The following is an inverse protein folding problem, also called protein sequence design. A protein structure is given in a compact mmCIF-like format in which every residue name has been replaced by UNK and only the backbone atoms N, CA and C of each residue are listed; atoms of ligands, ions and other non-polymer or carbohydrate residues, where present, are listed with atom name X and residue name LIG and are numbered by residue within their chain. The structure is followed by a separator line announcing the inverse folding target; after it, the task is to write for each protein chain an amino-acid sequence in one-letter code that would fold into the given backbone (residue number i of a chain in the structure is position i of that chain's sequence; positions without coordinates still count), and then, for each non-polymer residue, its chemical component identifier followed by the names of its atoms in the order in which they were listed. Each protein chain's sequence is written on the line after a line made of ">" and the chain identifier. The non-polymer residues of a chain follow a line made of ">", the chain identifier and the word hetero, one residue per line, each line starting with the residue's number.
data_IF_686923237952
#
_entry.id   IF_686923237952
#
_cell.length_a   1.000
_cell.length_b   1.000
_cell.length_c   1.000
_cell.angle_alpha   90.00
_cell.angle_beta   90.00
_cell.angle_gamma   90.00
#
_symmetry.space_group_name_H-M   'P 1'
#
loop_
_entity.id
_entity.type
_entity.pdbx_description
1 polymer ?
#
# COMPACT_ATOMS: atom_id res chain seq x y z
N UNK A 1 23.09 -29.78 55.32
CA UNK A 1 23.95 -28.65 54.53
C UNK A 1 23.46 -28.98 52.86
N UNK A 2 22.97 -29.89 52.34
CA UNK A 2 22.91 -30.17 51.11
C UNK A 2 21.87 -29.02 50.68
N UNK A 3 20.93 -29.26 50.90
CA UNK A 3 19.55 -28.57 50.39
C UNK A 3 19.35 -27.42 50.38
N UNK A 4 20.20 -26.14 51.44
CA UNK A 4 20.26 -25.12 50.87
C UNK A 4 20.95 -24.47 49.86
N UNK A 5 22.26 -25.11 49.28
CA UNK A 5 22.64 -25.06 47.44
C UNK A 5 21.60 -25.05 46.88
N UNK A 6 20.47 -26.21 46.21
CA UNK A 6 19.78 -26.43 45.25
C UNK A 6 18.99 -25.40 45.48
N UNK A 7 18.04 -24.70 46.51
CA UNK A 7 17.27 -24.01 46.89
C UNK A 7 17.91 -22.39 46.49
N UNK A 8 19.06 -22.28 46.67
CA UNK A 8 19.68 -21.02 46.19
C UNK A 8 19.85 -20.75 44.58
N UNK A 9 20.56 -21.92 44.09
CA UNK A 9 20.41 -22.10 42.49
C UNK A 9 18.97 -21.75 41.87
N UNK A 10 18.12 -22.68 42.45
CA UNK A 10 16.52 -22.62 41.83
C UNK A 10 16.06 -20.70 42.04
N UNK A 11 16.46 -20.19 43.65
CA UNK A 11 15.95 -18.70 43.32
C UNK A 11 16.83 -18.02 42.18
N UNK A 12 18.30 -18.16 41.77
CA UNK A 12 18.89 -17.13 40.48
C UNK A 12 18.48 -17.49 39.58
N UNK A 13 18.16 -18.87 39.29
CA UNK A 13 17.43 -19.26 38.04
C UNK A 13 16.08 -18.28 37.77
N UNK A 14 14.92 -18.84 39.07
CA UNK A 14 13.85 -17.77 38.84
C UNK A 14 14.12 -16.36 39.21
N UNK A 15 15.23 -15.46 39.41
CA UNK A 15 15.28 -14.22 39.66
C UNK A 15 15.67 -13.62 38.08
N UNK A 16 16.70 -14.87 37.26
CA UNK A 16 17.20 -14.79 35.76
C UNK A 16 15.58 -14.52 34.92
N UNK A 17 15.09 -15.33 35.35
CA UNK A 17 13.94 -15.24 34.38
C UNK A 17 12.67 -14.09 34.46
N UNK A 18 12.37 -13.47 35.66
CA UNK A 18 11.85 -12.50 35.92
C UNK A 18 12.49 -11.30 35.49
N UNK A 19 13.38 -11.21 35.73
CA UNK A 19 14.28 -9.99 35.21
C UNK A 19 14.48 -9.73 33.66
N UNK A 20 14.34 -10.80 32.69
CA UNK A 20 14.76 -10.92 31.07
C UNK A 20 13.15 -10.49 31.04
N UNK A 21 12.15 -11.08 31.64
CA UNK A 21 10.58 -11.05 31.47
C UNK A 21 10.72 -9.45 31.79
N UNK A 22 10.66 -8.71 32.51
CA UNK A 22 10.92 -7.38 32.92
C UNK A 22 11.19 -7.00 31.84
N UNK A 23 12.50 -6.86 31.23
CA UNK A 23 13.13 -6.25 30.65
C UNK A 23 12.21 -6.32 28.98
N UNK A 24 11.55 -7.57 28.80
CA UNK A 24 10.62 -7.74 27.36
C UNK A 24 9.42 -6.70 27.88
N UNK A 25 8.70 -6.76 29.03
CA UNK A 25 7.33 -6.20 29.20
C UNK A 25 8.17 -4.35 29.24
N UNK A 26 8.81 -3.83 29.50
CA UNK A 26 9.03 -2.57 28.99
C UNK A 26 9.65 -2.30 27.86
N UNK A 27 10.60 -3.09 26.94
CA UNK A 27 10.30 -3.12 25.43
C UNK A 27 9.14 -2.73 24.91
N UNK A 28 8.52 -3.29 25.31
CA UNK A 28 7.00 -4.08 24.54
C UNK A 28 5.88 -2.53 25.08
N UNK A 29 6.33 -1.88 26.11
CA UNK A 29 5.68 -0.77 26.27
C UNK A 29 6.27 0.00 25.93
N UNK A 30 7.69 0.55 25.56
CA UNK A 30 8.43 1.58 24.91
C UNK A 30 7.56 1.07 23.57
N UNK A 31 7.63 0.36 22.59
CA UNK A 31 7.25 -0.04 21.56
C UNK A 31 5.52 0.77 20.95
N UNK A 32 5.10 0.25 21.83
CA UNK A 32 3.34 0.49 21.96
C UNK A 32 3.08 1.89 22.56
N UNK A 33 3.39 2.41 23.25
CA UNK A 33 3.23 3.91 24.39
C UNK A 33 4.04 5.27 23.59
N UNK A 34 5.41 4.83 23.56
CA UNK A 34 6.17 6.03 23.00
C UNK A 34 6.72 5.68 21.58
N UNK A 35 6.64 5.16 21.14
CA UNK A 35 6.64 4.72 19.47
C UNK A 35 5.41 4.62 18.65
N UNK A 36 5.30 6.28 18.75
CA UNK A 36 4.31 5.92 17.47
C UNK A 36 4.64 5.99 16.14
N UNK A 37 5.44 5.67 15.80
CA UNK A 37 6.27 5.70 14.21
C UNK A 37 5.81 3.96 13.41
N UNK A 38 4.92 3.46 13.95
CA UNK A 38 4.55 2.14 13.45
C UNK A 38 3.21 2.61 13.48
N UNK A 39 2.26 3.03 14.14
CA UNK A 39 1.20 3.84 13.77
C UNK A 39 0.87 4.55 12.70
N UNK A 40 2.23 5.69 12.65
CA UNK A 40 2.00 6.46 11.35
C UNK A 40 2.66 6.18 9.84
N UNK A 41 3.08 5.22 10.00
CA UNK A 41 3.67 4.13 9.21
C UNK A 41 2.26 3.29 8.53
N UNK A 42 1.28 2.68 9.61
CA UNK A 42 0.46 1.72 8.67
C UNK A 42 -0.28 2.96 8.55
N UNK A 43 -0.57 4.30 9.11
CA UNK A 43 -1.85 5.06 8.29
C UNK A 43 -1.73 5.50 7.11
N UNK A 44 0.25 5.65 6.94
CA UNK A 44 0.58 5.58 5.35
C UNK A 44 0.38 4.72 4.39
N UNK A 45 0.10 3.99 4.89
CA UNK A 45 0.01 2.62 3.91
C UNK A 45 -1.99 2.23 4.03
N UNK A 46 -2.85 2.80 4.57
CA UNK A 46 -3.76 2.55 4.56
C UNK A 46 -4.88 3.84 3.91
N UNK A 47 -4.16 5.08 4.11
CA UNK A 47 -4.65 6.47 3.54
C UNK A 47 -3.88 6.81 2.26
N UNK A 48 -4.51 6.74 1.28
CA UNK A 48 -4.03 6.83 0.16
C UNK A 48 -4.74 8.16 -0.77
N UNK A 49 -3.87 8.96 -0.17
CA UNK A 49 -4.56 10.14 -0.58
C UNK A 49 -4.08 10.45 -2.21
N UNK A 50 -5.51 10.57 -2.93
CA UNK A 50 -5.90 10.49 -4.18
C UNK A 50 -6.15 12.06 -4.43
N UNK A 51 -5.72 12.61 -4.94
CA UNK A 51 -6.21 14.46 -5.16
C UNK A 51 -6.89 14.06 -6.29
N UNK A 52 -7.71 14.79 -6.32
CA UNK A 52 -9.08 14.91 -7.32
C UNK A 52 -8.95 16.28 -7.65
N UNK A 53 -8.35 16.20 -9.47
CA UNK A 53 -8.84 17.85 -9.88
C UNK A 53 -10.00 17.78 -9.70
N UNK A 54 -10.32 19.46 -10.16
CA UNK A 54 -11.29 19.38 -10.46
C UNK A 54 -11.54 19.30 -12.01
N UNK A 55 -12.70 19.30 -12.64
CA UNK A 55 -12.84 19.47 -14.38
C UNK A 55 -12.27 20.99 -15.12
N UNK A 56 -11.78 20.85 -16.08
CA UNK A 56 -11.75 21.98 -16.48
C UNK A 56 -12.65 23.12 -16.71
N UNK A 57 -12.76 23.95 -17.10
CA UNK A 57 -13.79 25.35 -17.33
C UNK A 57 -14.10 24.93 -18.71
N UNK A 58 -15.28 25.28 -19.06
CA UNK A 58 -15.70 25.48 -20.53
C UNK A 58 -15.55 26.60 -20.64
N UNK A 59 -14.73 27.04 -21.96
CA UNK A 59 -14.30 28.65 -22.50
C UNK A 59 -15.35 28.48 -23.50
N UNK A 60 -16.56 29.82 -23.77
CA UNK A 60 -17.32 30.14 -24.55
C UNK A 60 -16.82 31.49 -25.35
N UNK A 61 -17.07 31.80 -26.76
CA UNK A 61 -16.97 32.96 -27.43
C UNK A 61 -18.10 33.94 -27.09
N UNK A 62 -18.17 35.20 -27.09
CA UNK A 62 -19.05 36.62 -26.89
C UNK A 62 -19.97 35.71 -27.59
N UNK A 63 -20.32 34.97 -28.49
CA UNK A 63 -21.52 34.65 -29.03
C UNK A 63 -22.08 33.53 -28.62
N UNK A 64 -21.46 32.97 -27.17
CA UNK A 64 -22.21 31.52 -26.52
C UNK A 64 -21.67 30.60 -27.23
N UNK A 65 -20.91 30.55 -28.40
CA UNK A 65 -20.44 29.45 -28.67
C UNK A 65 -19.15 28.30 -27.80
N UNK A 66 -19.61 27.17 -27.50
CA UNK A 66 -18.05 27.22 -27.00
C UNK A 66 -17.21 26.34 -27.67
N UNK A 67 -15.92 26.98 -27.03
CA UNK A 67 -14.15 26.59 -28.16
C UNK A 67 -13.67 25.70 -27.34
N UNK A 68 -13.67 25.75 -26.08
CA UNK A 68 -13.21 24.55 -25.03
C UNK A 68 -13.89 23.40 -24.28
N UNK A 69 -13.58 22.24 -24.44
CA UNK A 69 -14.23 21.99 -23.27
C UNK A 69 -13.03 20.37 -23.45
N UNK A 70 -13.39 19.45 -22.35
CA UNK A 70 -12.77 18.13 -22.21
C UNK A 70 -13.47 17.37 -23.19
N UNK A 71 -12.95 16.60 -23.95
CA UNK A 71 -13.66 15.60 -24.47
C UNK A 71 -13.13 14.00 -24.11
N UNK A 72 -13.94 13.30 -24.36
CA UNK A 72 -13.44 11.86 -23.40
C UNK A 72 -12.82 11.21 -24.79
N UNK A 73 -11.81 11.06 -24.91
CA UNK A 73 -10.77 9.88 -25.56
C UNK A 73 -11.20 9.07 -24.91
N UNK A 74 -10.92 7.84 -25.66
CA UNK A 74 -11.26 6.10 -25.34
C UNK A 74 -9.79 5.92 -25.68
N UNK A 75 -9.27 5.28 -24.87
CA UNK A 75 -8.18 4.28 -25.30
C UNK A 75 -8.36 2.71 -24.92
N UNK A 76 -8.11 1.99 -26.00
CA UNK A 76 -7.90 0.42 -25.49
C UNK A 76 -6.91 -0.28 -25.20
N UNK A 77 -6.66 -0.37 -23.54
CA UNK A 77 -5.44 -1.13 -23.03
C UNK A 77 -6.06 -2.66 -22.92
N UNK A 78 -5.07 -3.87 -23.30
CA UNK A 78 -5.16 -5.22 -23.52
C UNK A 78 -3.99 -5.74 -23.10
N UNK A 79 -4.31 -6.51 -22.07
CA UNK A 79 -3.31 -7.75 -21.21
C UNK A 79 -3.33 -8.78 -21.67
N UNK A 80 -2.29 -9.22 -22.32
CA UNK A 80 -1.91 -10.54 -23.34
C UNK A 80 -2.63 -11.59 -22.72
N UNK A 81 -2.20 -11.81 -21.15
CA UNK A 81 -2.39 -13.09 -20.06
C UNK A 81 -3.73 -13.49 -19.83
N UNK A 82 -4.48 -12.25 -20.12
CA UNK A 82 -6.48 -12.05 -19.98
C UNK A 82 -7.06 -12.35 -21.15
N UNK A 83 -6.86 -12.30 -22.28
CA UNK A 83 -6.94 -13.14 -23.78
C UNK A 83 -6.75 -14.40 -23.98
N UNK A 84 -7.90 -15.07 -24.31
CA UNK A 84 -7.70 -16.41 -24.76
C UNK A 84 -8.16 -16.20 -26.25
N UNK A 85 -7.51 -16.70 -27.17
CA UNK A 85 -8.22 -17.18 -28.71
C UNK A 85 -8.57 -16.06 -29.17
N UNK A 86 -7.78 -14.68 -29.22
CA UNK A 86 -7.26 -13.58 -29.99
C UNK A 86 -6.93 -13.47 -31.64
N UNK A 87 -7.64 -13.73 -32.50
CA UNK A 87 -7.27 -13.85 -33.78
C UNK A 87 -6.24 -12.13 -34.14
N UNK A 88 -5.34 -12.33 -33.95
CA UNK A 88 -4.36 -10.79 -33.80
C UNK A 88 -4.28 -9.63 -35.13
N UNK A 89 -4.61 -10.84 -36.23
CA UNK A 89 -4.32 -10.43 -37.70
C UNK A 89 -5.88 -9.72 -38.08
N UNK A 90 -7.00 -9.97 -37.77
CA UNK A 90 -8.13 -9.46 -37.48
C UNK A 90 -8.55 -8.50 -37.03
N UNK A 91 -7.79 -8.30 -35.49
CA UNK A 91 -7.87 -7.27 -34.76
C UNK A 91 -7.00 -5.97 -35.67
N UNK A 92 -5.82 -6.67 -35.85
CA UNK A 92 -5.17 -5.28 -36.56
C UNK A 92 -5.39 -4.71 -38.10
N UNK A 93 -5.96 -5.50 -38.47
CA UNK A 93 -7.08 -5.12 -39.55
C UNK A 93 -8.52 -4.44 -39.14
N UNK A 94 -9.00 -4.36 -38.00
CA UNK A 94 -10.27 -3.66 -37.74
C UNK A 94 -9.38 -2.70 -36.67
N UNK A 95 -8.52 -1.92 -36.00
CA UNK A 95 -7.43 -0.73 -35.91
C UNK A 95 -7.01 -0.02 -37.06
N UNK A 96 -6.79 -0.37 -38.12
CA UNK A 96 -6.02 -0.40 -38.96
C UNK A 96 -4.44 0.20 -38.56
N UNK A 97 -4.07 -0.97 -37.59
CA UNK A 97 -2.65 -1.04 -37.52
C UNK A 97 -2.08 -2.37 -37.95
N UNK A 98 -0.54 -1.62 -38.21
CA UNK A 98 0.53 -2.47 -38.90
C UNK A 98 0.84 -3.90 -37.68
N UNK A 99 1.12 -5.47 -38.23
CA UNK A 99 1.39 -5.90 -37.16
C UNK A 99 3.04 -6.14 -37.08
N UNK A 100 3.26 -5.28 -37.22
CA UNK A 100 5.29 -4.66 -37.07
C UNK A 100 4.68 -4.18 -36.27
N UNK A 101 4.38 -3.26 -35.99
CA UNK A 101 4.28 -1.92 -35.30
C UNK A 101 4.53 -0.71 -35.90
#
# INVERSE_FOLDING_TARGET
>A
MANKSLASRKQTVITIFVVVGFIYLLRLFYLQVIDDSYTLSANNNVLRYVTQYPARGLIYDRNGKLLVYNEAVYDLMVLPRQVKDIDTLEFCRILDITPEG
#
